data_IF_561454735191
#
_entry.id   IF_561454735191
#
_cell.length_a   1.000
_cell.length_b   1.000
_cell.length_c   1.000
_cell.angle_alpha   90.00
_cell.angle_beta   90.00
_cell.angle_gamma   90.00
#
_symmetry.space_group_name_H-M   'P 1'
#
loop_
_entity.id
_entity.type
_entity.pdbx_description
1 polymer ?
#
# COMPACT_ATOMS: atom_id res chain seq x y z
N UNK A 1 12.14 2.76 2.36
CA UNK A 1 13.63 2.06 1.92
C UNK A 1 14.79 3.03 2.54
N UNK A 2 15.46 1.95 2.78
CA UNK A 2 16.78 1.99 3.81
C UNK A 2 18.43 2.36 2.79
N UNK A 3 18.05 3.10 1.54
CA UNK A 3 18.99 3.70 1.22
C UNK A 3 19.23 2.45 -0.42
N UNK A 4 18.21 1.99 -0.96
CA UNK A 4 18.62 0.95 -1.69
C UNK A 4 18.94 1.61 -3.06
N UNK A 5 18.30 3.10 -3.39
CA UNK A 5 18.80 3.50 -4.50
C UNK A 5 20.46 3.86 -4.97
N UNK A 6 20.93 4.51 -3.72
CA UNK A 6 22.29 4.45 -3.58
C UNK A 6 23.09 3.38 -3.62
N UNK A 7 22.82 2.30 -2.77
CA UNK A 7 23.87 1.03 -3.12
C UNK A 7 23.48 0.38 -4.02
N UNK A 8 22.51 0.12 -4.84
CA UNK A 8 22.63 -0.20 -5.99
C UNK A 8 23.40 0.84 -7.00
N UNK A 9 23.35 2.04 -7.08
CA UNK A 9 23.80 2.62 -8.20
C UNK A 9 25.73 2.41 -7.73
N UNK A 10 25.82 2.57 -6.20
CA UNK A 10 27.57 2.41 -5.91
C UNK A 10 27.66 0.93 -6.58
N UNK A 11 27.21 -0.37 -7.01
CA UNK A 11 27.63 -1.22 -7.21
C UNK A 11 27.64 -1.83 -8.32
N UNK A 12 26.51 -1.01 -9.11
CA UNK A 12 26.85 -1.01 -10.60
C UNK A 12 27.96 -0.03 -11.09
N UNK A 13 28.53 0.96 -10.25
CA UNK A 13 29.72 1.56 -10.94
C UNK A 13 31.11 1.23 -10.29
N UNK A 14 30.69 -0.19 -9.16
CA UNK A 14 32.23 -0.15 -8.48
C UNK A 14 32.15 -2.34 -8.60
N UNK A 15 30.95 -2.80 -8.78
CA UNK A 15 31.25 -4.04 -8.02
C UNK A 15 30.70 -5.33 -8.93
N UNK A 16 29.40 -4.87 -9.97
CA UNK A 16 29.00 -5.69 -10.92
C UNK A 16 29.49 -5.70 -12.32
N UNK A 17 30.06 -6.73 -12.66
CA UNK A 17 30.70 -6.54 -14.07
C UNK A 17 30.10 -6.36 -15.32
N UNK A 18 28.45 -6.72 -15.11
CA UNK A 18 27.56 -6.64 -16.40
C UNK A 18 26.26 -5.49 -15.93
N UNK A 19 26.36 -4.55 -14.96
CA UNK A 19 24.83 -4.04 -14.78
C UNK A 19 23.96 -3.85 -15.07
N UNK A 20 24.18 -3.51 -16.73
CA UNK A 20 23.15 -3.54 -17.18
C UNK A 20 22.07 -4.84 -17.62
N UNK A 21 22.63 -6.02 -17.26
CA UNK A 21 21.97 -7.18 -17.74
C UNK A 21 21.22 -7.77 -16.67
N UNK A 22 19.75 -7.73 -16.32
CA UNK A 22 18.93 -8.15 -15.15
C UNK A 22 19.53 -9.34 -14.87
N UNK A 23 20.10 -10.66 -15.42
CA UNK A 23 20.68 -11.73 -14.71
C UNK A 23 21.96 -11.26 -13.83
N UNK A 24 22.34 -10.21 -13.55
CA UNK A 24 23.26 -9.90 -12.82
C UNK A 24 23.12 -9.59 -11.48
N UNK A 25 22.16 -9.77 -11.18
CA UNK A 25 21.08 -8.83 -10.06
C UNK A 25 19.93 -10.49 -9.53
N UNK A 26 20.24 -10.09 -8.15
CA UNK A 26 18.86 -10.75 -7.02
C UNK A 26 19.17 -10.08 -5.72
N UNK A 27 17.71 -9.51 -5.97
CA UNK A 27 16.72 -9.76 -6.70
C UNK A 27 16.84 -8.83 -8.26
N UNK A 28 16.06 -9.28 -8.82
CA UNK A 28 16.71 -8.12 -10.54
C UNK A 28 15.40 -6.67 -10.61
N UNK A 29 14.22 -6.85 -9.70
CA UNK A 29 13.70 -6.11 -9.11
C UNK A 29 12.94 -5.80 -8.33
N UNK A 30 12.57 -4.54 -7.66
CA UNK A 30 11.91 -4.71 -6.37
C UNK A 30 10.62 -3.69 -6.59
N UNK A 31 9.94 -4.16 -6.21
CA UNK A 31 8.15 -3.79 -6.79
C UNK A 31 7.71 -2.95 -5.07
N UNK A 32 7.06 -2.10 -5.32
CA UNK A 32 5.63 -1.51 -4.59
C UNK A 32 4.40 -1.61 -5.25
N UNK A 33 3.65 -2.71 -4.27
CA UNK A 33 2.45 -2.55 -4.49
C UNK A 33 1.29 -1.78 -3.71
N UNK A 34 0.11 -1.44 -3.77
CA UNK A 34 -0.56 -0.85 -3.72
C UNK A 34 -2.34 -0.86 -3.69
N UNK A 35 -3.00 -0.76 -2.75
CA UNK A 35 -4.58 -0.54 -2.92
C UNK A 35 -5.12 0.04 -2.04
N UNK A 36 -6.09 0.58 -2.40
CA UNK A 36 -6.81 1.70 -0.91
C UNK A 36 -7.15 0.72 0.11
N UNK A 37 -7.44 0.55 1.20
CA UNK A 37 -7.80 0.13 2.31
C UNK A 37 -8.74 0.80 3.22
N UNK A 38 -9.40 -0.51 4.19
CA UNK A 38 -10.14 0.01 5.10
C UNK A 38 -9.06 -0.61 6.34
N UNK A 39 -9.37 0.29 7.48
CA UNK A 39 -8.41 0.07 8.72
C UNK A 39 -9.45 -0.02 10.10
N UNK A 40 -9.51 -1.18 10.53
CA UNK A 40 -10.61 -0.92 11.82
C UNK A 40 -10.26 -0.13 13.14
N UNK A 41 -9.05 0.18 13.30
CA UNK A 41 -8.77 1.11 14.65
C UNK A 41 -8.42 2.32 13.86
N UNK A 42 -8.57 2.65 12.67
CA UNK A 42 -8.72 4.24 12.14
C UNK A 42 -9.97 4.38 12.42
N UNK A 43 -10.99 3.62 11.87
CA UNK A 43 -12.68 3.73 12.02
C UNK A 43 -12.90 3.62 13.16
N UNK A 44 -12.41 3.02 14.18
CA UNK A 44 -12.84 3.19 15.88
C UNK A 44 -12.63 3.53 16.73
N UNK A 45 -11.36 3.91 16.51
CA UNK A 45 -10.44 5.10 17.63
C UNK A 45 -10.28 6.19 16.84
N UNK A 46 -11.54 7.27 17.49
CA UNK A 46 -11.47 8.83 16.90
C UNK A 46 -11.07 9.89 17.72
N UNK A 47 -11.70 11.25 17.88
CA UNK A 47 -11.01 12.34 18.98
C UNK A 47 -12.57 11.43 19.54
N UNK A 48 -12.52 11.67 20.62
CA UNK A 48 -11.02 12.49 21.58
C UNK A 48 -10.09 10.99 21.93
N UNK A 49 -10.78 9.89 21.91
CA UNK A 49 -9.60 8.63 22.06
C UNK A 49 -8.30 8.83 21.40
N UNK A 50 -8.43 8.99 20.28
CA UNK A 50 -7.14 9.25 19.41
C UNK A 50 -7.10 10.01 18.18
N UNK A 51 -6.17 10.88 18.26
CA UNK A 51 -6.10 12.00 16.94
C UNK A 51 -5.07 11.17 15.94
N UNK A 52 -5.71 10.82 14.70
CA UNK A 52 -4.55 10.69 14.00
C UNK A 52 -4.42 11.52 12.77
N UNK A 53 -4.80 12.83 12.91
CA UNK A 53 -4.25 14.08 12.08
C UNK A 53 -2.82 14.30 12.64
N UNK A 54 -2.38 14.03 13.95
CA UNK A 54 -0.87 14.53 14.41
C UNK A 54 -0.04 13.13 14.15
N UNK A 55 -0.30 11.75 13.49
CA UNK A 55 0.66 11.21 13.37
C UNK A 55 1.15 11.65 12.25
N UNK A 56 2.79 11.28 12.61
CA UNK A 56 3.97 11.93 11.99
C UNK A 56 4.87 11.02 10.70
N UNK A 57 4.24 9.90 11.14
CA UNK A 57 4.59 8.54 10.27
C UNK A 57 3.54 7.75 9.66
N UNK A 58 3.69 7.07 8.45
CA UNK A 58 2.36 5.81 8.14
C UNK A 58 2.54 4.65 9.01
N UNK A 59 0.97 4.22 9.30
CA UNK A 59 1.02 3.01 10.21
C UNK A 59 1.26 1.70 9.80
N UNK A 60 2.15 1.21 10.36
CA UNK A 60 2.68 0.04 10.11
C UNK A 60 2.54 -1.82 10.65
N UNK A 61 1.46 -2.22 10.00
CA UNK A 61 0.96 -3.06 10.09
C UNK A 61 1.98 -4.66 9.88
N UNK A 62 1.59 -5.64 10.67
CA UNK A 62 1.95 -6.71 10.24
C UNK A 62 0.98 -7.43 8.75
N UNK A 63 1.78 -7.98 8.17
CA UNK A 63 1.06 -8.53 7.04
C UNK A 63 -0.44 -9.33 6.84
N UNK A 64 -0.07 -9.59 7.86
CA UNK A 64 -1.12 -10.61 8.64
C UNK A 64 -2.04 -10.02 9.46
N UNK A 65 -2.16 -8.90 9.71
CA UNK A 65 -2.74 -7.97 10.40
C UNK A 65 -5.05 -7.86 9.63
N UNK A 66 -5.42 -8.60 10.56
CA UNK A 66 -6.83 -9.04 10.04
C UNK A 66 -7.43 -7.41 10.27
N UNK A 67 -6.63 -6.52 10.82
CA UNK A 67 -7.99 -5.38 10.80
C UNK A 67 -7.63 -4.45 10.05
N UNK A 68 -7.04 -4.87 8.68
CA UNK A 68 -6.39 -4.08 7.55
C UNK A 68 -6.96 -5.06 6.30
N UNK A 69 -8.04 -4.04 5.82
CA UNK A 69 -8.58 -5.66 4.58
C UNK A 69 -8.71 -4.17 3.26
N UNK A 70 -8.26 -4.62 2.00
CA UNK A 70 -7.92 -4.08 0.65
C UNK A 70 -9.35 -3.73 -0.06
N UNK A 71 -9.64 -2.52 -0.36
CA UNK A 71 -11.61 -1.90 -0.93
C UNK A 71 -10.95 -2.25 -2.30
N UNK A 72 -10.03 -2.25 -3.03
CA UNK A 72 -9.92 -2.90 -5.11
C UNK A 72 -8.65 -3.67 -4.78
N UNK A 73 -8.36 -3.81 -6.19
CA UNK A 73 -7.58 -4.72 -6.62
C UNK A 73 -6.38 -3.67 -6.31
N UNK A 74 -5.33 -4.82 -6.19
CA UNK A 74 -3.57 -4.03 -6.37
C UNK A 74 -3.32 -3.48 -7.56
N UNK A 75 -2.74 -2.86 -7.43
CA UNK A 75 -1.97 -1.90 -8.69
C UNK A 75 -0.50 -1.58 -7.95
N UNK A 76 0.37 -1.92 -8.92
CA UNK A 76 2.22 -1.45 -9.23
C UNK A 76 2.44 -0.07 -9.28
N UNK A 77 2.50 0.39 -8.09
CA UNK A 77 3.03 1.87 -7.84
C UNK A 77 4.46 2.24 -8.58
N UNK A 78 5.50 1.86 -8.02
CA UNK A 78 6.51 1.34 -8.56
C UNK A 78 7.41 0.48 -8.81
N UNK A 79 8.55 -0.18 -9.77
CA UNK A 79 8.94 -0.93 -10.66
C UNK A 79 10.59 -0.50 -10.59
N UNK A 80 11.18 -0.68 -9.50
CA UNK A 80 12.72 -0.26 -9.21
C UNK A 80 13.66 -2.10 -10.23
N UNK A 81 14.18 -1.26 -11.17
CA UNK A 81 15.03 -2.80 -11.72
C UNK A 81 16.53 -1.90 -11.89
N UNK A 82 17.12 -3.47 -10.85
CA UNK A 82 18.61 -3.04 -10.78
C UNK A 82 19.35 -2.75 -11.88
N UNK A 83 19.07 -3.00 -12.90
CA UNK A 83 19.70 -3.29 -13.71
C UNK A 83 19.47 -2.02 -14.48
N UNK A 84 18.65 -0.70 -14.52
CA UNK A 84 18.47 0.46 -15.15
C UNK A 84 19.91 1.40 -15.13
N UNK A 85 20.22 1.35 -15.84
CA UNK A 85 21.66 2.40 -15.73
C UNK A 85 20.83 3.94 -15.27
N UNK A 86 21.51 4.56 -14.55
CA UNK A 86 21.14 6.05 -14.30
C UNK A 86 20.46 6.60 -13.31
N UNK A 87 19.93 5.48 -12.25
CA UNK A 87 19.02 5.54 -11.34
C UNK A 87 19.32 6.77 -10.84
N UNK A 88 18.34 7.63 -10.10
CA UNK A 88 18.41 9.17 -10.29
C UNK A 88 18.87 9.56 -8.50
N UNK A 89 19.43 10.59 -8.84
CA UNK A 89 20.91 10.94 -7.66
C UNK A 89 19.73 11.86 -6.16
N UNK A 90 18.80 12.81 -7.04
CA UNK A 90 18.14 13.59 -5.98
C UNK A 90 17.04 14.50 -7.36
N UNK A 91 15.86 13.47 -7.01
CA UNK A 91 14.77 14.10 -7.75
C UNK A 91 13.27 13.91 -7.45
N UNK A 92 12.43 14.66 -7.46
CA UNK A 92 10.85 14.31 -7.91
C UNK A 92 11.20 13.12 -8.82
N UNK A 93 10.49 11.51 -8.40
CA UNK A 93 10.11 10.51 -9.11
C UNK A 93 8.89 10.94 -9.06
N UNK A 94 7.70 10.95 -10.28
CA UNK A 94 6.61 10.29 -10.32
C UNK A 94 6.30 8.87 -10.90
N UNK A 95 5.61 8.23 -9.90
CA UNK A 95 5.05 6.90 -10.39
C UNK A 95 4.17 6.87 -11.91
N UNK A 96 4.16 5.69 -13.22
CA UNK A 96 3.94 5.96 -14.21
C UNK A 96 2.94 4.89 -13.89
N UNK A 97 1.56 4.98 -14.54
CA UNK A 97 0.83 5.89 -14.73
C UNK A 97 0.85 6.88 -13.29
N UNK A 98 1.13 8.38 -13.33
CA UNK A 98 0.93 10.28 -12.60
C UNK A 98 -0.22 9.45 -11.94
N UNK A 99 -1.24 8.81 -11.97
CA UNK A 99 -2.40 9.13 -11.37
C UNK A 99 -3.11 7.28 -11.75
N UNK A 100 -3.54 6.69 -10.77
CA UNK A 100 -4.04 5.47 -10.41
C UNK A 100 -5.44 5.27 -9.97
N UNK A 101 -6.40 4.86 -10.51
CA UNK A 101 -7.68 5.04 -10.32
C UNK A 101 -8.24 3.20 -9.78
N UNK A 102 -8.78 3.46 -8.95
CA UNK A 102 -8.82 2.02 -8.33
C UNK A 102 -10.48 2.04 -8.16
N UNK A 103 -10.99 0.97 -8.87
CA UNK A 103 -12.88 1.00 -8.50
C UNK A 103 -13.33 -0.24 -7.52
N UNK A 104 -13.89 0.67 -6.45
CA UNK A 104 -14.38 -0.24 -5.42
C UNK A 104 -14.71 -1.78 -5.52
N UNK A 105 -14.64 -2.75 -4.79
CA UNK A 105 -14.96 -3.85 -5.64
C UNK A 105 -16.53 -4.12 -4.55
N UNK A 106 -17.65 -4.20 -5.05
CA UNK A 106 -18.57 -5.13 -4.16
C UNK A 106 -18.45 -5.94 -3.91
N UNK A 107 -18.26 -7.49 -3.98
CA UNK A 107 -17.15 -8.54 -3.64
C UNK A 107 -16.00 -8.48 -3.07
N UNK A 108 -15.55 -7.24 -2.39
CA UNK A 108 -14.45 -7.35 -1.14
C UNK A 108 -14.99 -6.21 -0.09
N UNK A 109 -15.56 -5.69 -0.75
CA UNK A 109 -16.86 -4.90 0.60
C UNK A 109 -17.38 -5.56 1.02
N UNK A 110 -18.20 -6.27 0.57
CA UNK A 110 -19.38 -7.52 1.32
C UNK A 110 -17.90 -8.62 2.37
N UNK A 111 -17.05 -8.97 1.48
CA UNK A 111 -15.76 -10.59 1.85
C UNK A 111 -15.53 -9.24 3.64
N UNK A 112 -15.17 -8.08 3.26
CA UNK A 112 -14.30 -7.50 4.59
C UNK A 112 -15.39 -7.14 5.49
N UNK A 113 -16.77 -6.65 5.25
CA UNK A 113 -17.66 -6.82 6.41
C UNK A 113 -17.79 -8.13 6.71
N UNK A 114 -18.11 -9.52 6.58
CA UNK A 114 -18.03 -10.50 6.84
C UNK A 114 -16.46 -11.09 7.77
N UNK A 115 -15.19 -10.72 7.53
CA UNK A 115 -14.28 -10.98 8.00
C UNK A 115 -14.38 -9.92 9.50
N UNK A 116 -14.59 -8.42 9.01
CA UNK A 116 -14.40 -8.05 10.57
C UNK A 116 -15.85 -8.27 11.43
N UNK A 117 -16.46 -8.59 11.01
CA UNK A 117 -17.94 -9.17 11.90
C UNK A 117 -17.61 -10.80 12.87
N UNK A 118 -16.66 -11.33 11.94
CA UNK A 118 -16.25 -12.65 12.30
C UNK A 118 -15.15 -12.18 13.38
N UNK A 119 -14.09 -11.53 13.09
CA UNK A 119 -13.13 -10.78 14.36
C UNK A 119 -13.75 -10.66 15.50
N UNK A 120 -14.92 -9.55 15.19
CA UNK A 120 -15.31 -9.11 16.13
C UNK A 120 -16.22 -9.50 17.38
N UNK A 121 -16.73 -10.44 16.84
CA UNK A 121 -17.58 -11.59 17.75
C UNK A 121 -16.59 -12.49 18.35
N UNK A 122 -15.34 -12.94 17.41
CA UNK A 122 -14.30 -13.60 17.99
C UNK A 122 -13.51 -12.58 19.53
N UNK A 123 -13.37 -11.61 19.33
CA UNK A 123 -13.09 -10.48 19.87
C UNK A 123 -14.05 -10.39 21.13
N UNK A 124 -15.34 -10.49 21.48
CA UNK A 124 -16.49 -10.64 22.27
C UNK A 124 -17.20 -9.41 22.34
N UNK A 125 -17.20 -8.81 21.18
CA UNK A 125 -18.32 -7.77 20.72
C UNK A 125 -19.49 -8.61 20.71
N UNK A 126 -20.65 -7.61 20.88
CA UNK A 126 -22.09 -8.18 20.81
C UNK A 126 -22.66 -8.32 19.47
N UNK A 127 -23.36 -8.71 19.04
CA UNK A 127 -23.95 -9.45 17.95
C UNK A 127 -24.00 -7.89 16.99
N UNK A 128 -25.39 -7.36 17.61
CA UNK A 128 -26.07 -5.87 17.30
C UNK A 128 -24.70 -5.15 16.91
N UNK A 129 -23.75 -4.89 18.13
CA UNK A 129 -22.68 -4.17 17.66
C UNK A 129 -21.77 -4.50 16.88
N UNK A 130 -21.42 -5.93 16.50
CA UNK A 130 -20.73 -6.68 15.43
C UNK A 130 -20.81 -6.31 14.23
N UNK A 131 -22.18 -6.02 13.89
CA UNK A 131 -22.99 -6.01 12.45
C UNK A 131 -22.91 -4.28 12.13
N UNK A 132 -23.23 -3.72 13.09
CA UNK A 132 -23.34 -2.22 12.66
C UNK A 132 -21.71 -1.76 12.41
N UNK A 133 -20.95 -2.13 13.15
CA UNK A 133 -19.48 -1.70 13.23
C UNK A 133 -19.05 -2.68 11.99
N UNK A 134 -19.14 -4.12 11.54
CA UNK A 134 -18.57 -4.53 10.18
C UNK A 134 -19.06 -3.61 8.93
N UNK A 135 -20.42 -3.22 8.79
CA UNK A 135 -20.80 -2.55 7.68
C UNK A 135 -20.09 -1.40 7.30
N UNK A 136 -19.93 -0.89 8.93
CA UNK A 136 -19.77 0.81 8.84
C UNK A 136 -18.02 0.71 7.95
N UNK A 137 -17.43 -0.20 9.13
CA UNK A 137 -15.59 0.02 8.78
C UNK A 137 -15.56 -0.71 7.19
N UNK A 138 -16.33 -1.80 6.67
CA UNK A 138 -15.91 -2.16 5.42
C UNK A 138 -16.04 -1.37 4.01
N UNK A 139 -17.24 -0.11 4.26
CA UNK A 139 -17.25 0.54 3.78
C UNK A 139 -16.56 2.49 3.80
N UNK A 140 -15.46 1.74 4.41
CA UNK A 140 -14.56 3.23 4.99
C UNK A 140 -13.10 3.21 4.14
N UNK A 141 -12.93 4.31 3.24
CA UNK A 141 -11.28 4.61 3.11
C UNK A 141 -11.27 4.72 4.22
N UNK A 142 -9.25 3.94 4.72
CA UNK A 142 -8.43 4.88 5.77
C UNK A 142 -7.39 5.37 4.94
N UNK A 143 -6.81 4.37 3.68
CA UNK A 143 -5.73 5.39 3.19
C UNK A 143 -5.39 4.37 2.14
N UNK A 144 -3.59 4.29 1.97
CA UNK A 144 -3.36 3.73 0.57
C UNK A 144 -2.62 2.32 1.03
N UNK A 145 -2.87 1.21 1.61
CA UNK A 145 -1.85 -0.09 2.05
C UNK A 145 -1.10 -0.14 0.95
N UNK A 146 0.18 -0.19 1.40
CA UNK A 146 1.50 -0.49 0.58
C UNK A 146 2.75 -1.99 1.26
N UNK A 147 2.92 -2.37 0.04
CA UNK A 147 3.47 -3.62 0.57
C UNK A 147 4.72 -3.72 -0.75
N UNK A 148 5.75 -4.87 -0.17
CA UNK A 148 7.33 -4.94 -1.34
C UNK A 148 6.95 -6.07 -1.79
N UNK A 149 7.46 -6.50 -2.96
CA UNK A 149 7.04 -7.49 -4.15
C UNK A 149 8.75 -7.44 -4.88
N UNK A 150 9.19 -8.62 -4.49
CA UNK A 150 10.58 -8.64 -5.26
C UNK A 150 10.78 -9.49 -6.26
N UNK A 151 11.35 -9.81 -7.22
CA UNK A 151 11.21 -10.35 -8.96
C UNK A 151 13.04 -10.87 -8.48
N UNK A 152 13.13 -12.01 -8.89
CA UNK A 152 14.27 -12.63 -8.84
C UNK A 152 14.55 -12.61 -9.63
N UNK A 153 14.26 -12.73 -10.97
CA UNK A 153 14.85 -13.27 -12.67
C UNK A 153 13.81 -12.26 -13.48
N UNK A 154 14.61 -12.32 -14.64
CA UNK A 154 13.94 -11.19 -15.69
C UNK A 154 12.37 -11.58 -15.88
N UNK A 155 12.64 -13.13 -16.26
CA UNK A 155 11.52 -13.61 -16.28
C UNK A 155 9.70 -13.29 -15.27
N UNK A 156 10.18 -13.13 -14.54
CA UNK A 156 9.13 -13.06 -13.36
C UNK A 156 8.66 -14.43 -13.01
N UNK A 157 9.57 -15.23 -12.80
CA UNK A 157 9.10 -16.65 -12.67
C UNK A 157 9.18 -17.21 -11.25
N UNK A 158 10.25 -16.17 -10.54
CA UNK A 158 10.42 -16.09 -9.04
C UNK A 158 10.10 -15.07 -8.47
N UNK A 159 9.38 -15.01 -7.71
CA UNK A 159 8.71 -13.86 -6.66
C UNK A 159 9.13 -14.43 -5.52
N UNK A 160 9.20 -13.24 -4.50
CA UNK A 160 8.83 -12.97 -3.02
C UNK A 160 8.00 -12.10 -2.57
N UNK A 161 6.77 -12.52 -2.16
CA UNK A 161 5.52 -11.41 -2.29
C UNK A 161 5.59 -11.36 -0.49
N UNK A 162 5.26 -10.24 -0.12
CA UNK A 162 5.01 -9.83 1.34
C UNK A 162 3.02 -9.75 1.23
N UNK A 163 2.45 -9.91 0.48
CA UNK A 163 1.44 -10.24 0.52
C UNK A 163 1.00 -10.59 -0.28
N UNK A 164 -0.34 -11.38 -0.59
CA UNK A 164 -0.95 -12.27 -1.90
C UNK A 164 -1.32 -11.38 -3.14
N UNK A 165 -1.08 -11.69 -4.01
CA UNK A 165 -1.38 -11.58 -5.68
C UNK A 165 -2.73 -10.55 -5.42
N UNK A 166 -4.07 -11.10 -5.28
CA UNK A 166 -4.92 -9.62 -4.65
C UNK A 166 -4.93 -8.96 -3.15
N UNK A 167 -3.88 -8.76 -2.99
CA UNK A 167 -3.33 -8.04 -1.78
C UNK A 167 -3.46 -9.21 -0.40
N UNK A 168 -3.92 -10.28 -0.12
CA UNK A 168 -4.44 -11.71 0.72
C UNK A 168 -3.26 -11.76 2.07
N UNK A 169 -3.56 -11.78 3.15
CA UNK A 169 -2.44 -11.89 4.39
C UNK A 169 -1.31 -12.86 3.98
N UNK A 170 -0.18 -12.81 4.39
CA UNK A 170 0.90 -13.78 4.19
C UNK A 170 1.85 -13.98 5.36
N UNK A 171 2.50 -14.83 5.62
CA UNK A 171 3.69 -15.13 6.53
C UNK A 171 4.82 -14.15 5.70
N UNK A 172 5.11 -12.49 6.10
CA UNK A 172 6.54 -12.19 6.00
C UNK A 172 6.86 -11.51 7.45
N UNK A 173 7.84 -11.14 6.88
CA UNK A 173 8.98 -9.81 8.00
C UNK A 173 8.77 -8.86 7.79
N UNK A 174 8.12 -8.51 6.49
CA UNK A 174 7.99 -7.38 6.10
C UNK A 174 6.66 -6.67 6.23
N UNK A 175 6.63 -5.46 6.39
CA UNK A 175 5.17 -4.77 7.21
C UNK A 175 4.71 -4.03 5.92
N UNK A 176 2.95 -4.39 6.07
CA UNK A 176 1.83 -3.56 5.05
C UNK A 176 2.17 -1.83 5.81
N UNK A 177 2.95 -0.82 4.65
CA UNK A 177 2.73 0.24 5.23
C UNK A 177 1.56 0.94 4.45
N UNK A 178 0.94 1.96 5.92
CA UNK A 178 -0.07 2.45 5.82
C UNK A 178 -0.41 3.93 5.52
N UNK A 179 0.09 4.43 4.49
CA UNK A 179 -0.52 6.25 5.01
C UNK A 179 -2.21 6.30 4.80
N UNK A 180 -2.49 7.38 6.04
CA UNK A 180 -3.62 7.57 6.21
C UNK A 180 -3.77 8.79 4.96
N UNK A 181 -5.07 8.46 4.36
CA UNK A 181 -5.31 10.17 3.52
C UNK A 181 -6.16 11.05 3.88
N UNK A 182 -6.51 10.19 5.16
CA UNK A 182 -7.45 11.53 6.10
C UNK A 182 -7.34 11.36 7.64
N UNK A 183 -7.73 12.36 8.65
CA UNK A 183 -7.40 12.13 9.63
C UNK A 183 -8.45 11.29 10.09
N UNK A 184 -9.90 10.84 9.06
CA UNK A 184 -10.74 10.05 10.10
C UNK A 184 -11.40 9.42 8.25
N UNK A 185 -11.39 8.32 8.37
CA UNK A 185 -11.72 7.29 7.10
C UNK A 185 -12.63 7.68 6.66
N UNK A 186 -13.16 7.83 5.45
CA UNK A 186 -14.15 8.27 4.37
C UNK A 186 -14.90 7.34 4.11
N UNK A 187 -16.11 7.51 3.84
CA UNK A 187 -17.42 7.20 3.88
C UNK A 187 -17.25 6.74 1.86
N UNK A 188 -17.17 5.16 1.90
CA UNK A 188 -16.98 4.64 0.18
C UNK A 188 -18.40 3.42 0.21
N UNK A 189 -18.74 3.73 -0.98
CA UNK A 189 -19.80 2.21 -1.94
C UNK A 189 -18.95 1.89 -2.77
N UNK A 190 -19.34 0.44 -3.28
CA UNK A 190 -18.98 -0.10 -4.59
C UNK A 190 -19.42 0.51 -5.49
N UNK A 191 -18.45 -0.20 -6.67
CA UNK A 191 -18.62 1.22 -7.49
C UNK A 191 -18.07 2.76 -7.41
N UNK A 192 -17.46 3.10 -6.49
CA UNK A 192 -17.16 4.46 -6.44
C UNK A 192 -15.76 4.14 -7.04
N UNK A 193 -15.26 5.32 -7.38
CA UNK A 193 -13.66 4.86 -7.37
C UNK A 193 -12.64 5.95 -6.67
N UNK A 194 -11.30 5.63 -6.53
CA UNK A 194 -10.73 6.16 -5.61
C UNK A 194 -9.35 6.44 -6.51
N UNK A 195 -9.34 7.93 -6.92
CA UNK A 195 -8.08 8.44 -7.87
C UNK A 195 -6.85 8.64 -7.00
N UNK A 196 -5.66 8.37 -7.38
CA UNK A 196 -4.57 8.15 -6.56
C UNK A 196 -3.69 9.09 -7.22
N UNK A 197 -2.92 9.67 -6.77
CA UNK A 197 -1.34 10.44 -7.19
C UNK A 197 -0.44 10.78 -6.19
N UNK A 198 0.84 10.19 -6.84
CA UNK A 198 1.79 9.76 -5.66
C UNK A 198 2.92 10.42 -6.22
N UNK A 199 4.06 10.52 -5.40
CA UNK A 199 5.06 11.67 -5.92
C UNK A 199 6.22 10.64 -4.85
N UNK A 200 7.59 10.81 -4.85
CA UNK A 200 8.41 10.35 -4.53
C UNK A 200 9.77 11.46 -4.42
N UNK A 201 10.46 11.86 -3.06
CA UNK A 201 11.70 12.94 -3.46
C UNK A 201 12.69 12.17 -3.13
N UNK A 202 13.31 11.69 -4.19
CA UNK A 202 15.32 11.09 -3.43
C UNK A 202 15.71 12.24 -2.78
N UNK A 203 16.17 12.33 -1.58
CA UNK A 203 17.05 13.19 -0.73
C UNK A 203 18.52 12.84 -1.55
N UNK A 204 18.98 13.99 -1.30
CA UNK A 204 20.50 14.42 -2.49
C UNK A 204 21.51 13.67 -1.14
N UNK A 205 21.18 13.01 -0.12
CA UNK A 205 22.06 12.42 1.07
C UNK A 205 21.92 10.51 0.77
N UNK A 206 22.85 9.74 0.38
CA UNK A 206 22.77 8.76 1.07
C UNK A 206 21.71 8.15 2.02
N UNK A 207 22.10 8.78 3.35
CA UNK A 207 21.33 8.69 4.19
C UNK A 207 20.15 9.19 4.70
N UNK A 208 19.63 9.88 3.10
CA UNK A 208 18.25 10.60 3.46
C UNK A 208 17.30 9.53 2.93
N UNK A 209 16.07 9.21 3.77
CA UNK A 209 15.40 8.33 2.82
C UNK A 209 14.42 9.01 2.04
N UNK A 210 13.76 8.47 1.31
CA UNK A 210 12.65 9.20 0.12
C UNK A 210 11.55 9.61 1.06
N UNK A 211 10.93 10.79 0.57
CA UNK A 211 10.05 11.25 0.99
C UNK A 211 8.64 10.69 0.24
N UNK A 212 7.10 10.50 0.25
CA UNK A 212 6.05 9.89 -0.57
C UNK A 212 5.50 10.77 0.11
N UNK A 213 4.96 11.61 -1.15
CA UNK A 213 3.94 12.60 -1.15
C UNK A 213 2.47 11.72 -1.67
N UNK A 214 1.36 11.51 -1.16
CA UNK A 214 0.16 10.71 -1.96
C UNK A 214 -1.04 11.91 -1.33
N UNK A 215 -2.14 11.42 -2.55
CA UNK A 215 -3.25 12.56 -2.77
C UNK A 215 -4.15 11.68 -3.40
N UNK A 216 -5.34 11.87 -2.38
CA UNK A 216 -6.18 10.73 -2.59
C UNK A 216 -7.65 11.31 -3.13
N UNK A 217 -8.01 11.08 -3.81
CA UNK A 217 -9.70 11.65 -4.42
C UNK A 217 -11.07 10.53 -4.57
N UNK A 218 -11.80 10.70 -3.36
CA UNK A 218 -13.04 10.01 -4.00
C UNK A 218 -13.94 10.57 -5.04
N UNK A 219 -14.20 9.60 -5.61
CA UNK A 219 -15.29 9.72 -7.01
C UNK A 219 -16.53 8.77 -6.99
N UNK A 220 -17.40 9.72 -6.54
CA UNK A 220 -18.82 8.97 -6.08
C UNK A 220 -19.31 8.66 -7.21
N UNK A 221 -19.93 7.82 -7.66
CA UNK A 221 -20.51 6.87 -8.78
C UNK A 221 -21.64 8.27 -8.37
N UNK A 222 -22.44 8.81 -9.88
CA UNK A 222 -23.72 9.41 -9.79
C UNK A 222 -24.57 8.50 -10.36
N UNK A 223 -25.58 8.29 -9.22
CA UNK A 223 -26.94 7.05 -9.64
C UNK A 223 -27.25 8.02 -10.58
N UNK A 224 -27.49 7.88 -11.75
CA UNK A 224 -28.64 8.32 -12.87
C UNK A 224 -29.87 8.01 -12.07
N UNK A 225 -30.49 8.77 -11.71
CA UNK A 225 -32.16 8.00 -11.18
C UNK A 225 -33.07 8.31 -11.99
#
# INVERSE_FOLDING_TARGET
EEGMYATIRDAQARLVKRPELASSWIPSRCQTWVAPATYALHYALGPPQFDWGKLKEPVRLNCRDETLQTLAEPQLLEDIRMYDLGLPYSTTWRPSPPTRTFVLSAERIEANRDKFYAELLREGAKEKEARELSVQVSRSLSGLAMWPRLVLDEEATLVVDSRGPLGEHRKSHWQTVLPLLAARPQPVEAGDAIEIRAAVELGSGVAEPPRYSLEGTVIQRVIQS
#
